data_IF_195854078604
#
_entry.id   IF_195854078604
#
_cell.length_a   1.000
_cell.length_b   1.000
_cell.length_c   1.000
_cell.angle_alpha   90.00
_cell.angle_beta   90.00
_cell.angle_gamma   90.00
#
_symmetry.space_group_name_H-M   'P 1'
#
loop_
_entity.id
_entity.type
_entity.pdbx_description
1 polymer ?
#
# COMPACT_ATOMS: atom_id res chain seq x y z
N UNK A 1 -7.47 5.94 -6.86
CA UNK A 1 -6.97 5.09 -6.22
C UNK A 1 -6.01 6.25 -5.28
N UNK A 2 -4.52 6.98 -6.49
CA UNK A 2 -4.02 8.23 -5.87
C UNK A 2 -4.97 9.59 -5.21
N UNK A 3 -5.99 10.02 -6.14
CA UNK A 3 -6.52 10.73 -5.62
C UNK A 3 -7.53 11.15 -4.04
N UNK A 4 -7.84 9.54 -3.83
CA UNK A 4 -8.41 9.01 -2.71
C UNK A 4 -7.39 8.80 -1.67
N UNK A 5 -6.17 8.39 -1.94
CA UNK A 5 -5.01 8.63 -1.09
C UNK A 5 -4.82 9.77 -0.60
N UNK A 6 -4.51 10.62 -1.73
CA UNK A 6 -4.41 12.22 -1.03
C UNK A 6 -5.43 13.06 -0.53
N UNK A 7 -6.84 12.47 -0.63
CA UNK A 7 -7.41 13.79 -0.08
C UNK A 7 -7.60 12.78 1.73
N UNK A 8 -7.38 11.39 1.63
CA UNK A 8 -7.43 10.59 2.79
C UNK A 8 -6.61 10.71 3.61
N UNK A 9 -5.21 11.18 3.17
CA UNK A 9 -3.69 11.55 4.27
C UNK A 9 -4.36 13.39 3.86
N UNK A 10 -5.07 14.24 3.64
CA UNK A 10 -4.99 15.25 4.04
C UNK A 10 -6.21 15.58 5.14
N UNK A 11 -7.35 14.85 4.70
CA UNK A 11 -8.08 14.67 6.04
C UNK A 11 -8.04 14.37 7.59
N UNK A 12 -6.72 13.30 7.68
CA UNK A 12 -6.79 12.44 8.73
C UNK A 12 -5.21 12.79 9.12
N UNK A 13 -5.34 13.41 10.12
CA UNK A 13 -3.93 13.11 11.06
C UNK A 13 -3.19 12.29 11.39
N UNK A 14 -4.14 11.16 11.45
CA UNK A 14 -3.73 9.82 12.15
C UNK A 14 -2.84 8.86 11.32
N UNK A 15 -1.93 8.80 11.80
CA UNK A 15 -1.24 7.48 10.97
C UNK A 15 -2.12 5.95 11.00
N UNK A 16 -2.96 6.27 9.75
CA UNK A 16 -3.61 5.26 9.45
C UNK A 16 -2.45 4.30 8.13
N UNK A 17 -2.34 2.82 8.81
CA UNK A 17 -1.10 2.22 7.78
C UNK A 17 -2.16 1.77 6.23
N UNK A 18 -1.93 2.02 5.08
CA UNK A 18 -2.38 2.33 3.63
C UNK A 18 -1.47 0.83 3.44
N UNK A 19 -2.33 0.11 2.21
CA UNK A 19 -1.24 -1.16 1.51
C UNK A 19 -2.11 -0.65 0.12
N UNK A 20 -1.80 -0.93 -0.84
CA UNK A 20 -1.90 -0.32 -2.13
C UNK A 20 -1.51 -2.14 -2.59
N UNK A 21 -2.93 -2.62 -3.60
CA UNK A 21 -2.87 -3.66 -4.47
C UNK A 21 -2.91 -3.32 -5.47
N UNK A 22 -2.12 -3.21 -6.37
CA UNK A 22 -2.28 -2.90 -7.88
C UNK A 22 -1.88 -4.08 -9.24
N UNK A 23 -2.08 -3.83 -10.46
CA UNK A 23 -1.96 -4.64 -11.53
C UNK A 23 -1.31 -3.72 -11.92
N UNK A 24 -1.12 -2.19 -12.01
CA UNK A 24 -0.84 -1.15 -13.00
C UNK A 24 0.79 -1.12 -13.35
N UNK A 25 1.06 -0.55 -14.21
CA UNK A 25 2.27 -0.60 -14.36
C UNK A 25 2.64 0.87 -13.86
N UNK A 26 2.98 1.03 -12.55
CA UNK A 26 3.56 2.24 -12.12
C UNK A 26 4.87 3.37 -12.96
N UNK A 27 4.24 4.49 -13.11
CA UNK A 27 5.49 5.26 -13.58
C UNK A 27 6.62 5.21 -11.95
N UNK A 28 7.89 6.05 -12.60
CA UNK A 28 8.95 6.66 -11.64
C UNK A 28 7.89 7.42 -10.55
N UNK A 29 7.50 8.18 -10.95
CA UNK A 29 6.99 9.06 -10.16
C UNK A 29 6.06 8.98 -9.34
N UNK A 30 4.98 8.03 -9.74
CA UNK A 30 3.37 7.22 -9.10
C UNK A 30 4.46 6.71 -8.02
N UNK A 31 5.48 5.50 -8.55
CA UNK A 31 6.38 4.49 -7.80
C UNK A 31 7.07 6.00 -6.23
N UNK A 32 7.22 7.03 -6.82
CA UNK A 32 8.41 7.64 -5.42
C UNK A 32 7.70 8.52 -4.84
N UNK A 33 5.79 8.94 -5.25
CA UNK A 33 4.95 9.25 -4.60
C UNK A 33 4.12 8.25 -3.42
N UNK A 34 4.21 6.82 -4.00
CA UNK A 34 3.45 5.84 -2.98
C UNK A 34 4.63 5.54 -2.24
N UNK A 35 6.24 5.68 -2.10
CA UNK A 35 7.18 5.89 -1.47
C UNK A 35 7.02 6.15 -0.05
N UNK A 36 6.29 7.71 -0.21
CA UNK A 36 6.03 8.44 1.31
C UNK A 36 4.78 8.17 1.96
N UNK A 37 3.84 7.63 0.84
CA UNK A 37 2.14 7.82 1.30
C UNK A 37 1.97 6.31 2.45
N UNK A 38 2.68 5.18 1.64
CA UNK A 38 1.95 3.82 1.75
C UNK A 38 3.19 3.17 2.77
N UNK A 39 2.38 2.05 3.39
CA UNK A 39 3.78 0.74 3.94
C UNK A 39 4.09 0.00 2.99
N UNK A 40 3.56 -0.25 1.94
CA UNK A 40 3.60 -1.23 0.90
C UNK A 40 2.64 -1.10 0.06
N UNK A 41 3.60 -1.20 -1.50
CA UNK A 41 2.53 -1.52 -2.60
C UNK A 41 2.96 -2.85 -3.21
N UNK A 42 1.53 -3.90 -3.42
CA UNK A 42 1.48 -5.14 -3.96
C UNK A 42 1.05 -5.19 -5.66
N UNK A 43 2.02 -5.85 -6.14
CA UNK A 43 2.04 -5.71 -7.43
C UNK A 43 0.78 -7.53 -7.89
N UNK A 44 -0.26 -7.33 -8.49
CA UNK A 44 -0.92 -8.30 -8.40
C UNK A 44 -0.73 -9.58 -9.06
N UNK A 45 0.09 -9.47 -10.24
CA UNK A 45 0.23 -10.23 -10.85
C UNK A 45 1.78 -11.16 -10.58
N UNK A 46 2.31 -10.75 -8.90
CA UNK A 46 3.43 -11.76 -8.17
C UNK A 46 2.81 -12.16 -7.24
N UNK A 47 1.84 -12.30 -6.90
CA UNK A 47 0.70 -12.64 -6.17
C UNK A 47 -0.28 -13.30 -5.79
N UNK A 48 -0.55 -14.89 -5.62
CA UNK A 48 -1.77 -15.27 -5.58
C UNK A 48 -2.43 -14.99 -3.95
N UNK A 49 -3.53 -14.84 -4.22
CA UNK A 49 -4.77 -14.60 -2.78
C UNK A 49 -3.77 -14.83 -1.30
N UNK A 50 -3.50 -16.26 -1.72
CA UNK A 50 -2.58 -16.35 -0.08
C UNK A 50 -1.78 -15.94 0.37
N UNK A 51 -0.92 -15.77 -0.30
CA UNK A 51 0.50 -14.58 -0.22
C UNK A 51 -0.04 -13.43 0.45
N UNK A 52 -0.81 -12.35 -0.29
CA UNK A 52 -1.22 -11.46 0.06
C UNK A 52 -2.09 -11.24 1.46
N UNK A 53 -2.53 -12.42 1.67
CA UNK A 53 -3.05 -13.05 2.87
C UNK A 53 -2.04 -12.72 3.61
N UNK A 54 -0.67 -13.50 3.55
CA UNK A 54 0.03 -13.93 4.40
C UNK A 54 1.39 -12.40 4.56
N UNK A 55 1.17 -11.45 3.59
CA UNK A 55 1.90 -10.10 3.85
C UNK A 55 0.78 -9.41 5.16
N UNK A 56 -0.36 -9.15 4.49
CA UNK A 56 -1.28 -8.69 5.32
C UNK A 56 -0.74 -9.29 6.91
N UNK A 57 -1.15 -10.49 7.35
CA UNK A 57 -0.53 -11.19 8.48
C UNK A 57 0.57 -10.64 8.99
N UNK A 58 1.55 -10.65 8.31
CA UNK A 58 3.39 -10.36 8.70
C UNK A 58 3.21 -9.01 9.20
N UNK A 59 2.81 -7.91 8.64
CA UNK A 59 2.60 -6.64 8.87
C UNK A 59 1.38 -6.41 10.19
N UNK A 60 0.66 -7.04 10.51
CA UNK A 60 0.07 -7.06 12.48
C UNK A 60 0.73 -8.19 13.14
N UNK A 61 1.29 -8.77 12.68
CA UNK A 61 2.08 -10.01 13.44
C UNK A 61 3.42 -9.61 14.14
N UNK A 62 4.47 -8.44 13.51
CA UNK A 62 5.49 -7.93 14.30
C UNK A 62 5.41 -7.80 15.41
N UNK A 63 6.18 -8.44 16.51
CA UNK A 63 6.18 -8.55 17.94
C UNK A 63 6.63 -7.10 18.41
N UNK A 64 6.05 -6.49 19.70
CA UNK A 64 6.36 -5.41 19.58
C UNK A 64 7.64 -5.55 20.45
#
# INVERSE_FOLDING_TARGET
>A
GFEFLEKFRNDLQSQIPVIVITSADLTDEEKQYLSGEVVRVLQKSDIGNSQIINEIKNFFHSPK
#
